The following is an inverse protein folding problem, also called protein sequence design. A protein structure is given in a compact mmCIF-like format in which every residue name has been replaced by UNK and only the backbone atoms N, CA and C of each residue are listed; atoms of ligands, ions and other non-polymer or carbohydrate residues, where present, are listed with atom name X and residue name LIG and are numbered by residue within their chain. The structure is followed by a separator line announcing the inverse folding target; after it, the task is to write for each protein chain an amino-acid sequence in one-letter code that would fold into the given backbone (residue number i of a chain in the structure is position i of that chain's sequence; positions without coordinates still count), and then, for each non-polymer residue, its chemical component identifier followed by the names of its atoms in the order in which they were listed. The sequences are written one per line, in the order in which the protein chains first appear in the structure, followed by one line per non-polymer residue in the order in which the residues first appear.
data_IF_291515635668
#
_entry.id   IF_291515635668
#
_cell.length_a   1.000
_cell.length_b   1.000
_cell.length_c   1.000
_cell.angle_alpha   90.00
_cell.angle_beta   90.00
_cell.angle_gamma   90.00
#
_symmetry.space_group_name_H-M   'P 1'
#
loop_
_entity.id
_entity.type
_entity.pdbx_description
1 polymer ?
#
# COMPACT_ATOMS: atom_id res chain seq x y z
N UNK A 1 30.77 -45.86 27.00
CA UNK A 1 30.43 -46.10 25.65
C UNK A 1 30.51 -45.35 24.96
N UNK A 2 31.56 -45.54 23.31
CA UNK A 2 32.20 -44.98 22.32
C UNK A 2 30.98 -44.35 21.20
N UNK A 3 30.88 -42.77 21.19
CA UNK A 3 29.90 -42.78 19.79
C UNK A 3 31.19 -42.79 18.91
N UNK A 4 30.51 -43.25 17.67
CA UNK A 4 31.27 -43.35 16.15
C UNK A 4 31.13 -41.36 15.87
N UNK A 5 32.27 -41.69 15.69
CA UNK A 5 32.33 -39.73 14.91
C UNK A 5 31.46 -40.34 13.07
N UNK A 6 30.91 -39.64 12.44
CA UNK A 6 30.63 -39.96 11.09
C UNK A 6 31.47 -38.99 10.49
N UNK A 7 32.91 -39.83 9.67
CA UNK A 7 33.28 -39.40 8.79
C UNK A 7 33.05 -38.87 7.35
N UNK A 8 33.55 -37.80 6.86
CA UNK A 8 32.62 -37.34 5.48
C UNK A 8 33.24 -38.00 3.98
N UNK A 9 33.33 -39.15 4.31
CA UNK A 9 33.96 -40.41 2.92
C UNK A 9 32.89 -41.56 2.99
N UNK A 10 31.68 -41.37 3.03
CA UNK A 10 31.24 -42.97 3.13
C UNK A 10 30.00 -42.33 1.95
N UNK A 11 30.10 -43.29 0.64
CA UNK A 11 29.50 -42.95 -0.48
C UNK A 11 27.73 -43.90 0.32
N UNK A 12 26.88 -42.86 0.08
CA UNK A 12 25.21 -43.56 0.26
C UNK A 12 24.93 -45.11 0.47
N UNK A 13 24.67 -45.92 1.36
CA UNK A 13 24.95 -47.49 1.32
C UNK A 13 23.99 -47.86 -0.19
N UNK A 14 24.72 -48.12 -1.16
CA UNK A 14 24.59 -48.84 -2.20
C UNK A 14 23.85 -49.89 -1.98
N UNK A 15 22.38 -49.82 -1.89
CA UNK A 15 21.35 -51.09 -1.83
C UNK A 15 22.25 -52.36 -2.76
N UNK A 16 22.39 -53.76 -1.52
CA UNK A 16 22.98 -54.62 -1.92
C UNK A 16 21.84 -55.35 -3.16
N UNK A 17 20.90 -54.81 -3.35
CA UNK A 17 20.23 -55.65 -4.20
C UNK A 17 19.71 -54.49 -5.84
N UNK A 18 20.36 -53.26 -5.74
CA UNK A 18 20.97 -52.62 -7.02
C UNK A 18 22.00 -53.33 -7.42
N UNK A 19 22.89 -54.10 -7.24
CA UNK A 19 23.99 -54.97 -7.85
C UNK A 19 23.14 -55.82 -9.01
N UNK A 20 23.82 -55.24 -10.33
CA UNK A 20 23.67 -56.34 -11.71
C UNK A 20 23.72 -57.37 -11.67
N UNK A 21 23.03 -58.33 -11.46
CA UNK A 21 22.63 -60.14 -11.01
C UNK A 21 23.27 -60.36 -9.63
N UNK A 22 22.45 -59.77 -8.95
CA UNK A 22 22.21 -60.54 -7.60
C UNK A 22 21.39 -62.05 -7.83
N UNK A 23 22.08 -63.02 -6.98
CA UNK A 23 21.69 -64.56 -7.53
C UNK A 23 20.33 -64.68 -6.91
N UNK A 24 19.47 -63.93 -6.08
CA UNK A 24 18.59 -64.05 -4.98
C UNK A 24 17.15 -63.02 -5.43
N UNK A 25 17.29 -62.73 -6.90
CA UNK A 25 16.80 -61.31 -7.61
C UNK A 25 16.87 -61.78 -9.32
N UNK A 26 15.32 -61.96 -9.76
CA UNK A 26 15.12 -62.64 -10.90
C UNK A 26 15.55 -61.02 -12.21
N UNK A 27 15.71 -61.56 -13.25
CA UNK A 27 15.68 -60.46 -14.21
C UNK A 27 14.64 -59.20 -14.32
N UNK A 28 13.66 -59.54 -14.18
CA UNK A 28 12.20 -58.79 -14.27
C UNK A 28 12.68 -58.04 -13.04
N UNK A 29 12.50 -58.74 -11.64
CA UNK A 29 12.78 -58.20 -10.76
C UNK A 29 14.38 -56.79 -10.77
N UNK A 30 15.19 -57.04 -11.32
CA UNK A 30 16.22 -56.23 -11.40
C UNK A 30 16.14 -55.19 -12.20
N UNK A 31 15.38 -55.32 -13.64
CA UNK A 31 14.93 -54.10 -14.33
C UNK A 31 13.88 -53.49 -13.49
N UNK A 32 13.06 -54.05 -12.70
CA UNK A 32 11.56 -52.94 -12.31
C UNK A 32 12.68 -52.23 -11.04
N UNK A 33 13.33 -52.45 -9.65
CA UNK A 33 14.14 -51.66 -8.98
C UNK A 33 15.23 -50.83 -9.47
N UNK A 34 15.64 -50.67 -10.66
CA UNK A 34 16.58 -49.89 -11.42
C UNK A 34 15.73 -48.82 -12.06
N UNK A 35 14.33 -49.14 -12.54
CA UNK A 35 13.44 -48.49 -12.86
C UNK A 35 12.34 -47.42 -11.65
N UNK A 36 12.53 -48.09 -10.38
CA UNK A 36 12.08 -47.06 -9.49
C UNK A 36 13.56 -46.70 -8.88
N UNK A 37 14.73 -46.86 -8.88
CA UNK A 37 15.70 -45.73 -8.55
C UNK A 37 15.78 -44.60 -9.40
N UNK A 38 15.63 -45.05 -10.86
CA UNK A 38 15.28 -44.32 -11.90
C UNK A 38 14.60 -42.84 -11.24
N UNK A 39 13.40 -43.52 -11.02
CA UNK A 39 11.87 -42.99 -10.61
C UNK A 39 11.76 -41.90 -9.82
N UNK A 40 13.01 -42.64 -8.50
CA UNK A 40 13.27 -41.82 -7.32
C UNK A 40 14.06 -40.81 -7.15
N UNK A 41 14.52 -41.02 -8.52
CA UNK A 41 16.01 -39.73 -8.89
C UNK A 41 15.31 -38.45 -9.73
N UNK A 42 14.37 -39.31 -10.39
CA UNK A 42 13.31 -38.20 -11.18
C UNK A 42 12.50 -37.27 -10.52
N UNK A 43 11.74 -37.70 -9.17
CA UNK A 43 11.00 -37.35 -8.35
C UNK A 43 11.82 -36.18 -7.87
N UNK A 44 12.89 -36.89 -7.01
CA UNK A 44 13.58 -35.61 -6.21
C UNK A 44 13.98 -34.79 -7.17
N UNK A 45 14.77 -35.11 -8.08
CA UNK A 45 15.10 -34.01 -9.00
C UNK A 45 14.02 -32.85 -9.31
N UNK A 46 12.55 -33.54 -9.62
CA UNK A 46 11.40 -32.80 -9.71
C UNK A 46 11.01 -31.77 -8.16
N UNK A 47 11.17 -32.30 -7.58
CA UNK A 47 11.04 -31.91 -6.10
C UNK A 47 11.91 -30.89 -5.62
N UNK A 48 13.12 -31.29 -5.93
CA UNK A 48 14.28 -29.75 -5.64
C UNK A 48 13.71 -28.69 -6.58
N UNK A 49 13.86 -29.27 -7.75
CA UNK A 49 12.88 -27.93 -8.97
C UNK A 49 12.13 -27.08 -8.97
N UNK A 50 10.78 -27.83 -8.30
CA UNK A 50 9.81 -26.99 -7.59
C UNK A 50 9.93 -26.30 -6.35
N UNK A 51 10.60 -26.95 -5.74
CA UNK A 51 11.26 -25.74 -4.38
C UNK A 51 11.83 -24.72 -4.84
N UNK A 52 12.55 -24.71 -5.57
CA UNK A 52 13.19 -23.35 -6.32
C UNK A 52 12.93 -22.71 -6.70
N UNK A 53 11.70 -23.23 -8.00
CA UNK A 53 10.87 -22.27 -8.46
C UNK A 53 9.50 -21.65 -7.39
N UNK A 54 9.04 -22.61 -6.38
CA UNK A 54 8.36 -21.78 -5.71
C UNK A 54 9.11 -20.56 -4.92
N UNK A 55 10.24 -20.94 -4.10
CA UNK A 55 11.17 -19.92 -3.81
C UNK A 55 11.35 -18.37 -4.54
N UNK A 56 12.14 -19.03 -5.63
CA UNK A 56 12.77 -17.90 -6.19
C UNK A 56 11.77 -16.58 -7.01
N UNK A 57 11.15 -16.87 -7.82
CA UNK A 57 9.79 -15.61 -8.50
C UNK A 57 8.99 -15.28 -7.24
N UNK A 58 8.52 -16.41 -6.70
CA UNK A 58 7.80 -15.45 -5.38
C UNK A 58 8.57 -14.71 -4.56
N UNK A 59 9.55 -14.52 -4.30
CA UNK A 59 10.10 -13.36 -3.38
C UNK A 59 10.09 -11.61 -3.71
N UNK A 60 10.49 -12.18 -5.24
CA UNK A 60 10.96 -10.93 -6.17
C UNK A 60 10.07 -9.91 -7.07
N UNK A 61 8.67 -10.90 -6.61
CA UNK A 61 7.33 -10.07 -7.29
C UNK A 61 7.03 -10.13 -6.03
N UNK A 62 6.85 -10.58 -4.70
CA UNK A 62 6.00 -9.72 -3.98
C UNK A 62 7.02 -8.46 -3.30
N UNK A 63 8.73 -8.42 -4.06
CA UNK A 63 9.28 -7.37 -3.18
C UNK A 63 8.95 -6.49 -4.09
N UNK A 64 8.54 -6.30 -5.34
CA UNK A 64 8.30 -5.26 -6.33
C UNK A 64 6.44 -4.69 -6.00
N UNK A 65 5.67 -5.83 -6.01
CA UNK A 65 4.43 -5.43 -5.14
C UNK A 65 4.67 -4.60 -3.67
N UNK A 66 5.56 -4.89 -2.86
CA UNK A 66 5.34 -4.33 -1.69
C UNK A 66 5.69 -2.82 -2.33
N UNK A 67 7.14 -2.76 -3.39
CA UNK A 67 7.95 -1.31 -3.21
C UNK A 67 6.35 -0.49 -4.18
N UNK A 68 5.40 -1.27 -4.96
CA UNK A 68 4.45 -0.54 -5.75
C UNK A 68 3.41 0.09 -4.53
N UNK A 69 3.05 -1.21 -4.04
CA UNK A 69 2.29 -0.28 -3.03
C UNK A 69 3.03 0.80 -1.94
N UNK A 70 3.87 0.95 -1.59
CA UNK A 70 4.47 2.27 -0.75
C UNK A 70 4.97 3.58 -1.52
N UNK A 71 5.16 3.19 -2.83
CA UNK A 71 5.08 4.36 -4.05
C UNK A 71 3.73 4.88 -4.56
N UNK A 72 2.42 3.77 -4.75
CA UNK A 72 1.42 4.15 -4.67
C UNK A 72 0.48 5.01 -3.18
N UNK A 73 0.45 3.97 -2.36
CA UNK A 73 0.23 4.86 -1.35
C UNK A 73 0.90 6.22 -0.71
N UNK A 74 2.36 6.41 -0.84
CA UNK A 74 2.41 7.97 -1.07
C UNK A 74 2.32 9.23 -1.99
N UNK A 75 1.52 8.28 -3.38
CA UNK A 75 1.29 8.91 -3.97
C UNK A 75 -0.26 9.43 -4.00
N UNK A 76 -0.95 8.38 -3.41
CA UNK A 76 -2.37 8.69 -3.06
C UNK A 76 -2.52 9.72 -1.37
N UNK A 77 -1.67 9.50 -1.30
CA UNK A 77 -1.59 10.49 0.31
C UNK A 77 -1.42 11.95 -0.06
N UNK A 78 -0.33 11.97 -0.87
CA UNK A 78 0.37 13.54 -1.49
C UNK A 78 -0.79 14.07 -2.39
N UNK A 79 -1.76 13.26 -2.87
CA UNK A 79 -3.20 13.53 -3.80
C UNK A 79 -3.93 13.68 -2.93
N UNK A 80 -4.16 13.36 -2.17
CA UNK A 80 -5.55 13.18 -0.98
C UNK A 80 -5.19 14.54 0.03
N UNK A 81 -3.92 14.58 0.14
CA UNK A 81 -3.76 16.08 1.08
C UNK A 81 -3.86 17.54 -0.28
N UNK A 82 -3.27 17.07 -0.99
CA UNK A 82 -3.48 18.21 -2.03
C UNK A 82 -5.30 18.67 -2.38
N UNK A 83 -5.90 17.46 -2.99
CA UNK A 83 -7.43 17.72 -3.46
C UNK A 83 -7.95 18.24 -1.79
N UNK A 84 -7.58 17.65 -0.53
CA UNK A 84 -7.60 18.48 0.67
C UNK A 84 -7.52 19.88 0.87
N UNK A 85 -6.32 20.84 0.72
CA UNK A 85 -5.68 21.75 0.54
C UNK A 85 -6.61 22.47 -0.26
N UNK A 86 -6.64 22.11 -1.30
CA UNK A 86 -7.78 22.98 -2.59
C UNK A 86 -8.72 22.97 -1.94
N UNK A 87 -9.60 22.19 -1.63
CA UNK A 87 -11.38 22.06 -1.18
C UNK A 87 -10.84 23.21 0.31
N UNK A 88 -10.43 22.86 0.98
CA UNK A 88 -10.31 23.85 1.90
C UNK A 88 -10.00 25.55 1.73
N UNK A 89 -8.98 25.52 1.08
CA UNK A 89 -9.13 26.90 1.28
C UNK A 89 -10.46 27.64 -0.09
N UNK A 90 -10.74 26.85 -0.71
CA UNK A 90 -11.75 27.35 -1.63
C UNK A 90 -12.68 27.57 -0.31
N UNK A 91 -13.31 26.53 0.62
CA UNK A 91 -14.67 27.23 1.76
C UNK A 91 -14.16 28.54 2.51
N UNK A 92 -12.94 28.40 2.93
CA UNK A 92 -12.49 29.50 3.53
C UNK A 92 -12.75 30.86 2.87
N UNK A 93 -12.46 30.90 1.44
CA UNK A 93 -12.13 32.39 0.16
C UNK A 93 -13.92 32.73 0.45
N UNK A 94 -14.53 31.77 0.07
CA UNK A 94 -16.45 31.56 -0.27
C UNK A 94 -16.65 32.20 1.18
N UNK A 95 -16.45 31.37 2.41
CA UNK A 95 -16.83 32.25 3.54
C UNK A 95 -16.47 33.41 4.02
N UNK A 96 -15.05 33.87 3.62
CA UNK A 96 -14.26 35.55 3.61
C UNK A 96 -15.27 36.33 2.55
N UNK A 97 -15.08 35.61 1.09
CA UNK A 97 -16.09 36.69 0.49
C UNK A 97 -17.47 37.47 1.35
N UNK A 98 -18.31 36.48 1.32
CA UNK A 98 -19.63 36.21 1.93
C UNK A 98 -19.65 37.36 3.48
N UNK A 99 -18.75 37.04 4.15
CA UNK A 99 -18.53 37.75 5.31
C UNK A 99 -18.28 39.28 5.18
N UNK A 100 -17.30 39.75 4.42
CA UNK A 100 -17.21 41.16 3.69
C UNK A 100 -18.23 41.56 2.89
N UNK A 101 -19.04 41.18 2.18
CA UNK A 101 -20.30 41.42 2.08
C UNK A 101 -21.26 41.89 2.49
N UNK A 102 -21.45 41.29 3.90
CA UNK A 102 -22.45 41.53 4.68
C UNK A 102 -21.69 42.66 5.67
N UNK A 103 -21.00 42.95 5.70
CA UNK A 103 -19.72 43.75 6.40
C UNK A 103 -20.22 45.39 5.73
N UNK A 104 -19.99 45.19 4.20
CA UNK A 104 -20.20 46.19 3.51
C UNK A 104 -21.63 46.69 3.20
N UNK A 105 -22.81 45.76 3.40
CA UNK A 105 -24.18 46.44 3.45
C UNK A 105 -24.04 46.87 5.10
N UNK A 106 -24.04 46.26 5.89
CA UNK A 106 -24.31 47.40 7.04
C UNK A 106 -23.23 48.29 7.59
N UNK A 107 -21.82 48.17 7.00
CA UNK A 107 -21.89 50.02 7.09
C UNK A 107 -22.50 51.33 6.36
N UNK A 108 -23.05 50.46 4.41
CA UNK A 108 -24.15 50.97 3.94
C UNK A 108 -25.31 51.86 4.95
N UNK A 109 -25.93 50.57 5.12
CA UNK A 109 -27.14 50.97 6.21
C UNK A 109 -26.90 52.12 6.99
N UNK A 110 -26.13 51.66 7.91
CA UNK A 110 -25.85 52.44 8.92
C UNK A 110 -25.15 54.56 8.68
N UNK A 111 -24.43 54.18 7.48
CA UNK A 111 -23.76 55.65 6.78
C UNK A 111 -25.38 56.38 6.31
N UNK A 112 -26.07 55.25 5.79
CA UNK A 112 -27.33 56.18 5.26
C UNK A 112 -28.45 56.12 6.60
N UNK A 113 -28.35 55.55 7.73
CA UNK A 113 -28.93 56.10 9.04
C UNK A 113 -28.76 57.75 9.71
N UNK A 114 -27.06 57.51 9.53
CA UNK A 114 -26.86 59.08 10.39
C UNK A 114 -27.35 59.50 9.00
N UNK A 115 -26.73 59.76 7.80
CA UNK A 115 -27.00 60.90 6.65
C UNK A 115 -28.46 61.37 7.62
N UNK A 116 -29.54 60.62 7.50
CA UNK A 116 -31.24 60.86 7.66
C UNK A 116 -31.20 61.35 8.60
N UNK A 117 -30.40 61.25 10.26
CA UNK A 117 -30.30 61.93 11.44
C UNK A 117 -30.13 63.34 11.32
N UNK A 118 -28.65 63.42 10.38
CA UNK A 118 -28.24 65.25 10.22
C UNK A 118 -29.66 65.58 9.58
N UNK A 119 -29.75 65.48 8.65
CA UNK A 119 -31.37 66.15 8.00
C UNK A 119 -32.04 66.42 8.66
N UNK A 120 -32.39 65.62 10.34
CA UNK A 120 -34.10 66.07 11.00
C UNK A 120 -33.61 66.91 11.32
N UNK A 121 -32.01 66.97 12.10
CA UNK A 121 -31.61 67.87 13.27
C UNK A 121 -31.07 69.42 12.99
N UNK A 122 -30.85 69.38 11.46
CA UNK A 122 -30.67 70.69 11.19
C UNK A 122 -31.94 71.08 10.67
N UNK A 123 -33.28 70.35 10.29
CA UNK A 123 -34.55 70.30 10.06
C UNK A 123 -35.46 71.13 11.71
N UNK A 124 -34.82 70.98 12.96
CA UNK A 124 -35.61 71.53 13.66
C UNK A 124 -34.82 73.39 14.83
N UNK A 125 -34.49 73.16 13.91
CA UNK A 125 -33.76 75.30 14.20
C UNK A 125 -34.28 76.43 13.95
N UNK A 126 -35.51 76.16 13.00
CA UNK A 126 -35.69 77.55 12.60
C UNK A 126 -37.41 77.42 12.48
N UNK A 127 -38.07 78.03 13.70
CA UNK A 127 -39.45 78.44 14.24
C UNK A 127 -39.73 78.88 14.94
N UNK A 128 -38.74 79.83 15.37
CA UNK A 128 -39.42 80.38 17.29
C UNK A 128 -39.09 82.03 17.00
N UNK A 129 -39.41 82.90 16.16
CA UNK A 129 -39.76 84.39 16.18
C UNK A 129 -40.72 84.77 15.45
N UNK A 130 -42.20 84.87 15.53
CA UNK A 130 -42.76 86.17 15.44
C UNK A 130 -43.78 86.58 16.99
N UNK A 131 -43.86 87.99 17.37
CA UNK A 131 -44.57 88.52 17.52
C UNK A 131 -46.01 87.81 18.96
#
# INVERSE_FOLDING_TARGET
MNSPTLDPTTPPPENPLLRTSHPLVSDLEQEVLDEYTRLLGNVNTLSCKLADLAASPSSMTLDALRLLERKTATVCTLLKASVYSIVLQQQIFNESEQEQLLQQEQQQQQEQVLMQQGEENDGRGFGGYEF
#
